data_IF_893396189717
#
_entry.id   IF_893396189717
#
_cell.length_a   1.000
_cell.length_b   1.000
_cell.length_c   1.000
_cell.angle_alpha   90.00
_cell.angle_beta   90.00
_cell.angle_gamma   90.00
#
_symmetry.space_group_name_H-M   'P 1'
#
loop_
_entity.id
_entity.type
_entity.pdbx_description
1 polymer ?
#
# COMPACT_ATOMS: atom_id res chain seq x y z
N UNK A 1 8.83 -17.92 18.75
CA UNK A 1 8.99 -16.90 18.62
C UNK A 1 8.33 -16.27 20.18
N UNK A 2 9.34 -15.52 20.90
CA UNK A 2 8.69 -15.09 22.45
C UNK A 2 7.83 -14.06 21.94
N UNK A 3 6.24 -13.67 22.47
CA UNK A 3 5.61 -12.87 22.46
C UNK A 3 6.11 -11.38 22.75
N UNK A 4 7.21 -11.18 23.59
CA UNK A 4 8.16 -10.04 23.55
C UNK A 4 8.76 -9.93 22.26
N UNK A 5 9.45 -10.71 21.81
CA UNK A 5 9.88 -10.25 20.31
C UNK A 5 9.14 -9.79 18.79
N UNK A 6 7.90 -11.03 19.40
CA UNK A 6 6.59 -10.39 18.25
C UNK A 6 6.18 -9.25 18.81
N UNK A 7 5.78 -8.65 19.77
CA UNK A 7 5.45 -7.51 19.70
C UNK A 7 6.79 -5.94 19.51
N UNK A 8 7.77 -6.29 19.62
CA UNK A 8 9.02 -5.62 19.16
C UNK A 8 8.91 -5.60 17.69
N UNK A 9 8.81 -6.27 16.90
CA UNK A 9 8.77 -6.68 15.00
C UNK A 9 7.34 -5.91 15.25
N UNK A 10 6.23 -6.19 15.83
CA UNK A 10 5.48 -5.19 15.22
C UNK A 10 5.42 -3.52 15.93
N UNK A 11 5.41 -3.25 16.83
CA UNK A 11 5.95 -2.19 17.21
C UNK A 11 7.44 -1.14 16.11
N UNK A 12 8.27 -2.08 15.56
CA UNK A 12 9.29 -1.60 14.57
C UNK A 12 8.40 -1.24 13.42
N UNK A 13 7.64 -2.40 13.14
CA UNK A 13 6.95 -1.92 11.65
C UNK A 13 5.88 -1.43 11.15
N UNK A 14 5.63 -0.69 12.23
CA UNK A 14 3.95 0.07 12.67
C UNK A 14 4.56 1.77 13.36
N UNK A 15 6.32 1.88 13.55
CA UNK A 15 6.96 2.72 13.73
C UNK A 15 7.46 3.49 12.22
N UNK A 16 7.79 2.19 11.35
CA UNK A 16 8.73 2.65 10.09
C UNK A 16 7.34 3.08 9.22
N UNK A 17 6.53 2.57 9.33
CA UNK A 17 5.03 2.58 8.61
C UNK A 17 4.37 3.91 8.87
N UNK A 18 4.63 4.98 9.95
CA UNK A 18 4.10 5.83 10.22
C UNK A 18 5.22 6.89 9.95
N UNK A 19 6.74 6.70 9.56
CA UNK A 19 7.15 7.78 8.98
C UNK A 19 7.41 7.43 7.77
N UNK A 20 6.49 6.19 7.17
CA UNK A 20 6.68 5.85 5.45
C UNK A 20 5.63 6.97 5.15
N UNK A 21 4.18 6.86 6.05
CA UNK A 21 3.45 7.97 5.83
C UNK A 21 3.36 9.03 6.05
N UNK A 22 4.74 9.71 6.66
CA UNK A 22 4.70 11.46 6.80
C UNK A 22 5.63 11.66 5.62
N UNK A 23 6.69 10.68 5.23
CA UNK A 23 7.22 11.27 4.04
C UNK A 23 6.43 11.45 2.29
N UNK A 24 5.24 10.79 2.35
CA UNK A 24 4.54 10.48 1.33
C UNK A 24 4.50 11.98 1.00
N UNK A 25 3.97 12.79 1.50
CA UNK A 25 3.55 14.10 0.79
C UNK A 25 4.68 15.14 0.39
N UNK A 26 6.03 14.57 0.97
CA UNK A 26 6.84 15.05 0.48
C UNK A 26 7.50 15.07 -0.97
N UNK A 27 7.53 13.02 -0.81
CA UNK A 27 7.58 12.71 -2.46
C UNK A 27 6.38 13.11 -3.55
N UNK A 28 5.46 12.69 -3.01
CA UNK A 28 4.08 13.69 -3.77
C UNK A 28 4.42 14.89 -4.34
N UNK A 29 4.59 15.94 -3.42
CA UNK A 29 4.78 16.87 -3.58
C UNK A 29 5.57 17.14 -5.04
N UNK A 30 6.67 16.22 -5.12
CA UNK A 30 7.73 16.40 -6.00
C UNK A 30 7.70 15.15 -7.47
N UNK A 31 7.46 14.66 -7.10
CA UNK A 31 7.21 13.55 -8.35
C UNK A 31 5.34 13.33 -8.74
N UNK A 32 4.44 13.50 -8.14
CA UNK A 32 2.77 13.65 -8.09
C UNK A 32 2.43 12.74 -7.51
N UNK A 33 0.70 12.73 -7.14
CA UNK A 33 0.31 11.78 -6.44
C UNK A 33 0.08 10.47 -7.06
N UNK A 34 -0.13 10.16 -7.79
CA UNK A 34 -0.01 9.25 -8.61
C UNK A 34 1.26 8.42 -8.84
N UNK A 35 2.22 9.29 -8.96
CA UNK A 35 3.49 8.71 -9.08
C UNK A 35 4.43 7.98 -8.08
N UNK A 36 3.69 8.89 -7.38
CA UNK A 36 4.01 8.55 -5.55
C UNK A 36 3.29 6.89 -5.27
N UNK A 37 1.62 6.66 -5.43
CA UNK A 37 1.22 5.89 -5.27
C UNK A 37 1.80 4.74 -5.92
N UNK A 38 2.13 4.54 -7.10
CA UNK A 38 2.23 3.36 -7.44
C UNK A 38 3.76 3.02 -7.86
N UNK A 39 4.77 3.97 -7.83
CA UNK A 39 6.40 3.84 -7.82
C UNK A 39 6.83 3.48 -6.44
N UNK A 40 5.51 3.72 -5.05
CA UNK A 40 6.56 3.06 -3.78
C UNK A 40 5.67 1.81 -3.68
N UNK A 41 4.45 1.66 -4.05
CA UNK A 41 3.81 0.46 -3.86
C UNK A 41 4.37 -0.67 -4.43
N UNK A 42 4.56 -0.78 -6.08
CA UNK A 42 5.37 -1.93 -6.84
C UNK A 42 6.65 -2.04 -5.98
N UNK A 43 7.58 -1.89 -5.80
CA UNK A 43 8.67 -2.21 -4.81
C UNK A 43 7.99 -2.77 -3.66
N UNK A 44 7.23 -2.10 -2.76
CA UNK A 44 7.09 -2.70 -1.59
C UNK A 44 5.84 -4.46 -1.62
N UNK A 45 5.39 -4.73 -2.90
CA UNK A 45 5.01 -5.42 -3.65
C UNK A 45 5.68 -6.72 -4.31
N UNK A 46 6.92 -6.44 -4.36
CA UNK A 46 7.70 -7.36 -5.05
C UNK A 46 8.67 -7.76 -3.77
N UNK A 47 8.66 -6.68 -2.81
CA UNK A 47 9.44 -7.75 -1.25
C UNK A 47 8.15 -8.25 -0.83
N UNK A 48 6.60 -8.19 -0.58
CA UNK A 48 6.14 -9.08 0.04
C UNK A 48 6.19 -10.18 -0.88
N UNK A 49 6.19 -10.30 -2.23
CA UNK A 49 5.91 -11.68 -3.37
C UNK A 49 7.65 -12.26 -2.43
N UNK A 50 8.30 -11.68 -2.19
CA UNK A 50 10.02 -12.20 -1.70
C UNK A 50 10.24 -12.70 -0.18
N UNK A 51 9.29 -12.16 0.59
CA UNK A 51 8.87 -13.15 1.62
C UNK A 51 9.17 -14.34 1.83
N UNK A 52 8.33 -14.86 1.52
CA UNK A 52 8.23 -16.40 1.31
C UNK A 52 9.28 -17.20 1.14
N UNK A 53 10.48 -16.47 -0.03
CA UNK A 53 11.81 -16.71 -0.52
C UNK A 53 12.79 -17.18 0.54
N UNK A 54 12.67 -16.24 1.84
CA UNK A 54 13.73 -16.12 2.31
C UNK A 54 14.15 -17.17 3.48
N UNK A 55 15.41 -17.45 3.54
CA UNK A 55 15.97 -18.78 3.57
C UNK A 55 15.89 -19.22 4.84
N UNK A 56 15.25 -18.17 5.82
CA UNK A 56 15.59 -18.04 7.64
C UNK A 56 14.67 -16.66 7.99
N UNK A 57 13.53 -16.94 8.79
CA UNK A 57 13.17 -16.28 9.49
C UNK A 57 13.76 -14.92 9.92
N UNK A 58 14.90 -14.88 10.27
CA UNK A 58 15.73 -13.36 10.43
C UNK A 58 15.37 -11.88 9.31
N UNK A 59 15.73 -13.34 7.99
CA UNK A 59 15.59 -12.59 6.24
C UNK A 59 14.45 -11.96 6.16
N UNK A 60 13.09 -12.99 6.14
CA UNK A 60 12.66 -12.61 6.27
C UNK A 60 11.62 -11.43 7.19
N UNK A 61 12.02 -11.01 8.33
CA UNK A 61 11.07 -10.38 9.23
C UNK A 61 12.23 -9.27 8.79
N UNK A 62 13.49 -9.07 8.44
CA UNK A 62 14.46 -7.82 7.99
C UNK A 62 13.32 -7.61 6.80
N UNK A 63 13.23 -8.11 5.80
CA UNK A 63 12.68 -7.80 4.53
C UNK A 63 10.83 -7.20 4.41
N UNK A 64 10.61 -7.96 5.70
CA UNK A 64 9.55 -7.13 6.33
C UNK A 64 9.51 -5.87 6.51
N UNK A 65 9.92 -5.36 7.42
CA UNK A 65 9.95 -4.12 8.15
C UNK A 65 10.86 -3.21 7.05
N UNK A 66 11.97 -3.69 5.75
CA UNK A 66 12.21 -2.80 4.90
C UNK A 66 10.93 -2.55 3.85
N UNK A 67 9.83 -3.43 3.69
CA UNK A 67 8.75 -3.16 3.17
C UNK A 67 7.81 -2.07 3.82
N UNK A 68 7.73 -2.65 4.82
CA UNK A 68 7.15 -1.33 5.80
C UNK A 68 7.48 0.22 6.26
N UNK A 69 8.82 -0.05 5.45
CA UNK A 69 9.34 1.39 5.86
C UNK A 69 9.27 2.49 4.18
N UNK A 70 8.42 1.40 3.17
CA UNK A 70 7.80 2.17 1.76
C UNK A 70 6.38 2.09 1.61
N UNK A 71 5.77 1.20 2.34
CA UNK A 71 4.43 0.62 2.12
C UNK A 71 2.93 1.27 2.31
N UNK A 72 3.54 2.37 3.42
CA UNK A 72 2.33 2.88 3.31
C UNK A 72 2.32 4.78 3.18
N UNK A 73 3.31 4.73 2.12
CA UNK A 73 3.12 5.97 1.25
C UNK A 73 1.94 6.16 0.11
N UNK A 74 1.12 5.32 -0.40
CA UNK A 74 0.26 5.54 -0.71
C UNK A 74 -1.00 5.11 -0.36
N UNK A 75 -0.83 5.20 1.60
CA UNK A 75 -2.00 5.42 1.66
C UNK A 75 -2.68 6.89 2.08
N UNK A 76 -2.07 7.80 2.32
CA UNK A 76 -2.70 9.62 2.53
C UNK A 76 -2.65 9.75 0.89
N UNK A 77 -1.38 9.22 0.17
CA UNK A 77 -1.55 9.85 -1.18
C UNK A 77 -2.66 9.33 -2.37
N UNK A 78 -3.43 8.39 -2.20
CA UNK A 78 -4.14 7.69 -2.85
C UNK A 78 -5.19 8.41 -2.57
N UNK A 79 -5.68 8.68 -0.79
CA UNK A 79 -6.49 9.55 -0.22
C UNK A 79 -6.60 11.13 -0.65
N UNK A 80 -5.30 11.53 -0.63
CA UNK A 80 -5.26 13.07 -1.08
C UNK A 80 -5.86 12.57 -2.88
N UNK A 81 -5.77 11.94 -3.79
CA UNK A 81 -5.65 12.01 -5.18
C UNK A 81 -7.48 11.62 -5.66
N UNK A 82 -8.06 10.95 -4.27
CA UNK A 82 -9.76 10.12 -4.57
C UNK A 82 -10.23 11.97 -4.36
N UNK A 83 -9.71 12.60 -3.19
CA UNK A 83 -10.40 13.74 -3.24
C UNK A 83 -10.35 14.95 -3.92
N UNK A 84 -9.26 15.00 -4.37
CA UNK A 84 -8.99 16.28 -5.64
C UNK A 84 -9.38 15.86 -7.15
N UNK A 85 -9.83 14.85 -7.04
CA UNK A 85 -10.59 14.67 -8.53
C UNK A 85 -12.29 13.94 -8.51
N UNK A 86 -12.55 14.60 -6.98
CA UNK A 86 -13.94 14.31 -7.09
C UNK A 86 -14.66 15.12 -6.31
N UNK A 87 -15.92 16.09 -7.07
CA UNK A 87 -16.23 17.35 -7.06
C UNK A 87 -16.72 17.10 -5.09
N UNK A 88 -16.59 18.27 -4.60
CA UNK A 88 -16.96 18.78 -3.37
C UNK A 88 -17.65 18.16 -2.52
N UNK A 89 -18.85 17.78 -3.16
CA UNK A 89 -20.23 17.80 -2.91
C UNK A 89 -20.61 16.21 -2.89
N UNK A 90 -19.86 15.57 -3.59
CA UNK A 90 -19.54 13.89 -3.66
C UNK A 90 -18.42 13.46 -2.54
N UNK A 91 -17.55 14.16 -2.47
CA UNK A 91 -16.33 13.89 -1.28
C UNK A 91 -16.69 12.64 -0.35
N UNK A 92 -17.70 12.87 0.79
CA UNK A 92 -18.51 12.24 1.41
C UNK A 92 -18.74 10.77 1.23
N UNK A 93 -19.69 10.76 -0.07
CA UNK A 93 -19.85 9.26 -0.86
C UNK A 93 -18.81 8.65 -0.67
N UNK A 94 -17.95 9.12 -1.82
CA UNK A 94 -16.67 8.56 -2.29
C UNK A 94 -15.98 7.97 -1.33
N UNK A 95 -15.59 8.60 -0.08
CA UNK A 95 -15.01 7.86 0.99
C UNK A 95 -16.12 7.15 1.93
N UNK A 96 -17.03 6.95 1.66
CA UNK A 96 -17.97 6.09 2.40
C UNK A 96 -17.45 4.98 1.25
N UNK A 97 -18.36 4.96 -0.17
CA UNK A 97 -17.65 3.72 -0.96
C UNK A 97 -16.55 3.14 -0.71
N UNK A 98 -15.40 3.55 -0.65
CA UNK A 98 -13.81 3.04 -0.77
C UNK A 98 -14.08 2.50 0.63
N UNK A 99 -14.19 3.30 1.59
CA UNK A 99 -14.23 2.91 3.11
C UNK A 99 -14.96 1.37 3.41
N UNK A 100 -16.09 0.94 2.59
CA UNK A 100 -16.96 -0.14 2.38
C UNK A 100 -16.28 -1.23 1.57
N UNK A 101 -15.34 -0.91 0.59
CA UNK A 101 -14.74 -1.51 -0.42
C UNK A 101 -14.01 -2.16 0.28
N UNK A 102 -13.17 -1.22 1.11
CA UNK A 102 -11.78 -1.77 1.80
C UNK A 102 -12.47 -2.69 3.51
N UNK A 103 -13.44 -2.30 3.51
CA UNK A 103 -13.76 -3.15 5.04
C UNK A 103 -14.54 -4.44 4.55
N UNK A 104 -15.00 -4.44 3.13
CA UNK A 104 -15.20 -6.30 2.77
C UNK A 104 -14.17 -6.90 2.26
N UNK A 105 -13.13 -6.05 1.44
CA UNK A 105 -11.91 -6.46 1.43
C UNK A 105 -11.20 -7.32 3.15
N UNK A 106 -11.13 -6.55 3.81
CA UNK A 106 -10.06 -6.60 4.98
C UNK A 106 -11.07 -7.98 6.17
N UNK A 107 -12.55 -7.64 5.71
CA UNK A 107 -13.33 -9.20 6.46
C UNK A 107 -13.22 -10.31 5.66
N UNK A 108 -12.48 -10.66 3.96
CA UNK A 108 -12.68 -11.95 3.28
C UNK A 108 -11.30 -12.22 3.74
N UNK A 109 -10.33 -11.11 3.69
CA UNK A 109 -9.10 -11.58 3.27
C UNK A 109 -8.32 -12.59 4.60
N UNK A 110 -9.06 -12.29 5.74
CA UNK A 110 -8.26 -13.58 7.03
C UNK A 110 -8.95 -14.93 6.01
N UNK A 111 -10.12 -15.18 6.06
CA UNK A 111 -10.87 -16.69 5.43
C UNK A 111 -10.18 -17.16 4.34
N UNK A 112 -10.08 -16.00 3.58
CA UNK A 112 -9.22 -16.70 2.05
C UNK A 112 -7.72 -17.09 2.39
N UNK A 113 -6.79 -16.41 3.36
CA UNK A 113 -5.77 -16.32 3.57
C UNK A 113 -5.60 -17.76 4.42
N UNK A 114 -6.54 -17.60 5.53
CA UNK A 114 -6.30 -18.75 6.62
C UNK A 114 -6.40 -19.83 5.85
N UNK A 115 -7.45 -20.21 4.83
CA UNK A 115 -7.71 -21.36 4.15
C UNK A 115 -6.33 -21.87 2.89
N UNK A 116 -5.57 -21.16 2.68
CA UNK A 116 -4.30 -21.05 1.77
C UNK A 116 -3.59 -21.73 2.40
N UNK A 117 -3.15 -21.12 3.93
CA UNK A 117 -2.52 -20.95 5.00
C UNK A 117 -1.88 -22.47 5.90
N UNK A 118 -3.41 -23.19 6.01
CA UNK A 118 -4.09 -24.97 6.18
C UNK A 118 -3.32 -25.25 5.10
N UNK A 119 -2.89 -25.40 4.00
CA UNK A 119 -2.48 -26.18 2.81
C UNK A 119 -0.54 -26.18 2.81
N UNK A 120 -0.08 -26.86 3.41
CA UNK A 120 1.55 -26.87 3.32
C UNK A 120 2.12 -26.47 2.08
N UNK A 121 1.42 -26.91 0.78
CA UNK A 121 1.74 -26.95 -0.63
C UNK A 121 1.71 -24.70 -1.13
N UNK A 122 0.68 -24.20 -0.27
CA UNK A 122 0.04 -23.38 -0.85
C UNK A 122 0.09 -22.47 0.32
N UNK A 123 1.22 -22.68 1.55
CA UNK A 123 1.95 -21.82 2.36
C UNK A 123 2.28 -20.49 1.84
N UNK A 124 3.04 -20.43 0.50
CA UNK A 124 3.06 -18.48 -0.34
C UNK A 124 2.16 -18.36 -1.34
N UNK A 125 1.60 -19.07 -1.19
CA UNK A 125 0.38 -18.36 -2.02
C UNK A 125 -0.56 -17.21 -1.98
N UNK A 126 -0.50 -17.11 -0.37
CA UNK A 126 -0.89 -15.38 -0.25
C UNK A 126 -0.30 -14.26 -0.29
N UNK A 127 1.03 -14.46 -0.31
CA UNK A 127 1.72 -13.75 -0.60
C UNK A 127 1.87 -13.58 -2.26
N UNK A 128 1.91 -14.37 -2.96
CA UNK A 128 1.79 -13.89 -4.42
C UNK A 128 0.51 -13.72 -5.04
N UNK A 129 0.09 -14.10 -4.62
CA UNK A 129 -1.62 -13.59 -4.69
C UNK A 129 -1.92 -11.88 -4.07
N UNK A 130 -1.49 -12.08 -3.18
CA UNK A 130 -1.88 -10.19 -2.85
C UNK A 130 -0.73 -9.18 -3.18
N UNK A 131 0.55 -9.58 -3.39
CA UNK A 131 1.52 -8.80 -4.13
C UNK A 131 1.13 -8.73 -5.69
N UNK A 132 0.84 -9.89 -6.71
CA UNK A 132 0.54 -9.96 -7.83
C UNK A 132 -0.56 -9.05 -8.25
N UNK A 133 -2.14 -9.41 -7.59
CA UNK A 133 -3.36 -8.38 -7.65
C UNK A 133 -2.79 -6.91 -7.74
N UNK A 134 -1.81 -6.76 -6.66
CA UNK A 134 -2.11 -5.56 -5.99
C UNK A 134 -0.70 -4.75 -6.91
N UNK A 135 0.00 -5.23 -7.87
CA UNK A 135 0.75 -4.75 -8.82
C UNK A 135 0.08 -4.66 -10.04
N UNK A 136 -0.69 -5.42 -10.59
CA UNK A 136 -1.90 -5.40 -11.67
C UNK A 136 -2.51 -4.19 -11.33
N UNK A 137 -3.34 -3.98 -10.30
CA UNK A 137 -4.77 -2.82 -9.90
C UNK A 137 -2.93 -1.71 -9.85
N UNK A 138 -1.73 -1.25 -9.60
CA UNK A 138 -0.94 -0.42 -9.70
C UNK A 138 -0.99 0.16 -11.03
N UNK A 139 -0.58 -0.72 -12.11
CA UNK A 139 -0.48 -0.85 -13.13
C UNK A 139 -1.74 -0.46 -14.07
N UNK A 140 -2.86 -0.44 -13.48
CA UNK A 140 -3.98 -0.29 -14.32
C UNK A 140 -4.04 1.14 -13.82
N UNK A 141 -4.19 1.48 -12.44
CA UNK A 141 -4.48 2.95 -11.85
C UNK A 141 -3.62 3.76 -12.71
N UNK A 142 -2.16 3.47 -12.59
CA UNK A 142 -1.42 4.62 -13.19
C UNK A 142 -1.64 4.63 -14.97
N UNK A 143 -2.09 3.34 -15.70
CA UNK A 143 -2.11 3.78 -17.20
C UNK A 143 -3.66 4.35 -17.07
N UNK A 144 -4.73 4.37 -15.89
CA UNK A 144 -6.01 4.91 -16.23
C UNK A 144 -5.75 6.84 -15.76
N UNK A 145 -5.36 7.23 -15.05
CA UNK A 145 -4.83 8.22 -14.78
C UNK A 145 -3.85 8.91 -14.25
N UNK A 146 -2.42 8.40 -15.45
CA UNK A 146 -1.10 9.24 -15.28
C UNK A 146 -1.72 10.36 -16.45
N UNK A 147 -2.32 10.53 -17.07
CA UNK A 147 -3.05 12.05 -17.73
C UNK A 147 -3.64 12.97 -16.52
N UNK A 148 -4.14 12.47 -15.77
CA UNK A 148 -5.26 13.22 -15.48
C UNK A 148 -4.77 13.87 -14.06
N UNK A 149 -3.91 15.26 -14.23
CA UNK A 149 -3.78 15.70 -12.72
C UNK A 149 -4.09 16.86 -12.28
N UNK A 150 -4.85 16.61 -10.67
CA UNK A 150 -5.82 16.93 -9.66
C UNK A 150 -4.95 18.57 -9.94
N UNK A 151 -6.08 19.39 -9.67
CA UNK A 151 -6.21 20.82 -9.91
C UNK A 151 -4.81 21.45 -8.76
N UNK A 152 -5.14 20.95 -7.74
CA UNK A 152 -3.47 21.59 -6.94
C UNK A 152 -2.10 21.12 -7.36
N UNK A 153 -1.99 20.14 -8.61
CA UNK A 153 -1.12 19.98 -9.06
C UNK A 153 -0.97 20.74 -10.17
N UNK A 154 -1.50 21.64 -10.49
CA UNK A 154 -1.66 22.26 -12.10
C UNK A 154 -1.62 23.85 -11.30
N UNK A 155 -1.80 24.17 -10.55
CA UNK A 155 -1.83 25.10 -9.54
C UNK A 155 -0.05 25.12 -8.91
N UNK A 156 0.52 24.49 -8.34
CA UNK A 156 1.60 24.29 -8.13
C UNK A 156 2.67 24.41 -9.15
N UNK A 157 2.55 24.49 -10.42
CA UNK A 157 3.49 24.33 -11.69
C UNK A 157 3.35 26.15 -12.25
N UNK A 158 2.22 26.41 -11.97
CA UNK A 158 2.14 27.55 -12.52
C UNK A 158 1.92 28.90 -11.78
N UNK A 159 2.29 29.40 -11.05
CA UNK A 159 2.18 30.06 -10.22
C UNK A 159 2.32 31.57 -11.01
N UNK A 160 1.29 31.91 -10.96
CA UNK A 160 0.50 33.46 -11.16
C UNK A 160 2.01 34.72 -11.42
#
# INVERSE_FOLDING_TARGET
MEPAALGAIFFGANLLAGVSALLADRIAARIGLIRTMVFTHIPSNLLLMAVPLMPNLPAAVGLLLVRYSISQMDVPTRQSYTMAVVDPDERSAAAGVTTIARSLGALLSPTISGALLAVPALISAPFFFAGGFKIVYDLLLYRAFSGQRPPEETERKDPA
#
